data_IF_903647718289
#
_entry.id   IF_903647718289
#
_cell.length_a   1.000
_cell.length_b   1.000
_cell.length_c   1.000
_cell.angle_alpha   90.00
_cell.angle_beta   90.00
_cell.angle_gamma   90.00
#
_symmetry.space_group_name_H-M   'P 1'
#
loop_
_entity.id
_entity.type
_entity.pdbx_description
1 polymer ?
#
# COMPACT_ATOMS: atom_id res chain seq x y z
N UNK A 1 6.74 -20.01 -17.86
CA UNK A 1 6.02 -19.44 -16.82
C UNK A 1 5.16 -18.09 -17.52
N UNK A 2 3.98 -18.33 -17.40
CA UNK A 2 3.13 -16.93 -18.06
C UNK A 2 3.91 -15.48 -17.11
N UNK A 3 3.67 -14.48 -17.80
CA UNK A 3 4.12 -13.24 -17.49
C UNK A 3 3.58 -13.43 -15.91
N UNK A 4 2.05 -13.55 -15.84
CA UNK A 4 1.33 -13.11 -14.24
C UNK A 4 1.73 -14.19 -13.48
N UNK A 5 2.30 -15.52 -13.51
CA UNK A 5 2.68 -16.74 -12.64
C UNK A 5 4.10 -16.26 -12.05
N UNK A 6 5.25 -15.02 -12.84
CA UNK A 6 6.02 -14.71 -12.56
C UNK A 6 6.03 -13.32 -12.02
N UNK A 7 5.27 -12.53 -11.93
CA UNK A 7 4.76 -11.46 -11.58
C UNK A 7 3.90 -12.04 -10.01
N UNK A 8 2.85 -12.94 -9.82
CA UNK A 8 2.41 -13.17 -9.01
C UNK A 8 3.52 -13.99 -7.64
N UNK A 9 4.35 -14.78 -8.17
CA UNK A 9 5.55 -15.13 -6.81
C UNK A 9 6.31 -14.10 -6.92
N UNK A 10 6.81 -13.32 -7.46
CA UNK A 10 7.35 -11.67 -7.29
C UNK A 10 6.89 -11.05 -5.94
N UNK A 11 5.00 -10.78 -6.22
CA UNK A 11 4.19 -9.88 -5.37
C UNK A 11 4.28 -10.84 -3.63
N UNK A 12 4.06 -12.23 -4.06
CA UNK A 12 4.70 -13.27 -2.71
C UNK A 12 5.97 -13.14 -2.26
N UNK A 13 6.83 -13.21 -3.00
CA UNK A 13 8.21 -12.59 -2.10
C UNK A 13 8.28 -11.27 -1.42
N UNK A 14 8.12 -10.50 -2.59
CA UNK A 14 7.80 -8.81 -2.19
C UNK A 14 7.13 -8.66 -0.73
N UNK A 15 5.65 -9.41 -0.58
CA UNK A 15 4.60 -9.39 0.58
C UNK A 15 5.31 -10.50 1.93
N UNK A 16 6.47 -11.42 1.77
CA UNK A 16 7.20 -11.71 2.68
C UNK A 16 7.75 -11.15 3.32
N UNK A 17 8.53 -10.47 2.36
CA UNK A 17 9.70 -9.05 2.63
C UNK A 17 9.19 -8.03 3.66
N UNK A 18 8.26 -7.58 2.97
CA UNK A 18 7.77 -6.21 3.93
C UNK A 18 6.71 -6.67 4.94
N UNK A 19 6.79 -7.79 5.87
CA UNK A 19 6.18 -8.77 7.11
C UNK A 19 7.13 -8.91 7.51
N UNK A 20 8.29 -9.00 7.17
CA UNK A 20 9.37 -9.90 7.71
C UNK A 20 10.62 -8.54 8.08
N UNK A 21 10.48 -7.70 7.25
CA UNK A 21 11.91 -6.34 7.31
C UNK A 21 11.16 -5.75 8.10
N UNK A 22 9.88 -5.18 8.73
CA UNK A 22 9.66 -4.24 9.33
C UNK A 22 9.56 -4.61 11.28
N UNK A 23 9.67 -5.92 11.34
CA UNK A 23 10.10 -6.37 12.64
C UNK A 23 11.19 -6.57 13.21
N UNK A 24 12.40 -6.12 12.42
CA UNK A 24 13.98 -6.19 12.67
C UNK A 24 13.80 -4.17 12.74
N UNK A 25 13.18 -3.31 11.78
CA UNK A 25 13.45 -1.71 12.08
C UNK A 25 12.75 -0.97 11.07
N UNK A 26 11.00 -0.43 11.48
CA UNK A 26 10.80 0.83 10.56
C UNK A 26 12.24 1.74 10.22
N UNK A 27 12.78 2.26 10.52
CA UNK A 27 13.72 3.22 9.72
C UNK A 27 14.54 1.90 8.64
N UNK A 28 14.60 1.27 8.88
CA UNK A 28 15.42 0.16 7.37
C UNK A 28 14.75 0.01 6.36
N UNK A 29 12.76 0.09 7.15
CA UNK A 29 11.70 -0.12 5.75
C UNK A 29 11.80 1.59 4.89
N UNK A 30 11.77 2.23 5.65
CA UNK A 30 11.82 4.02 5.04
C UNK A 30 13.37 4.13 4.57
N UNK A 31 14.67 3.39 5.12
CA UNK A 31 15.19 3.66 4.01
C UNK A 31 15.32 2.90 2.57
N UNK A 32 14.93 1.80 2.55
CA UNK A 32 14.87 1.18 1.36
C UNK A 32 13.66 1.59 0.58
N UNK A 33 12.31 1.82 0.93
CA UNK A 33 11.58 2.37 0.47
C UNK A 33 11.48 3.62 -0.52
N UNK A 34 12.60 4.85 0.59
CA UNK A 34 13.31 5.91 -0.20
C UNK A 34 14.11 5.81 -1.33
N UNK A 35 15.43 4.75 -0.77
CA UNK A 35 16.30 4.21 -2.20
C UNK A 35 15.53 3.78 -3.31
N UNK A 36 14.57 2.72 -3.23
CA UNK A 36 13.46 2.54 -4.49
C UNK A 36 13.07 3.78 -4.88
N UNK A 37 11.93 4.54 -4.12
CA UNK A 37 11.49 5.92 -5.16
C UNK A 37 12.70 6.81 -5.43
N UNK A 38 13.85 7.30 -5.32
CA UNK A 38 15.04 7.74 -6.11
C UNK A 38 15.04 6.87 -7.28
N UNK A 39 15.73 5.67 -7.24
CA UNK A 39 15.87 4.99 -8.47
C UNK A 39 14.73 4.98 -9.23
N UNK A 40 13.42 4.78 -8.85
CA UNK A 40 11.99 4.92 -9.62
C UNK A 40 12.34 6.78 -10.43
N UNK A 41 12.37 7.30 -9.55
CA UNK A 41 12.37 8.94 -10.59
C UNK A 41 13.39 8.82 -11.61
N UNK A 42 14.95 8.14 -11.10
CA UNK A 42 15.78 8.53 -11.92
C UNK A 42 15.08 7.75 -13.52
N UNK A 43 14.59 6.61 -13.34
CA UNK A 43 14.07 5.92 -14.06
C UNK A 43 13.10 6.42 -14.63
N UNK A 44 12.17 7.06 -14.27
CA UNK A 44 10.70 8.43 -14.90
C UNK A 44 11.63 9.10 -15.51
N UNK A 45 12.41 9.57 -15.23
CA UNK A 45 12.97 10.47 -15.95
C UNK A 45 13.96 9.96 -17.17
N UNK A 46 14.63 9.32 -17.27
CA UNK A 46 15.19 8.35 -18.30
C UNK A 46 14.20 7.82 -18.95
N UNK A 47 12.88 7.42 -19.02
CA UNK A 47 12.36 6.68 -19.68
C UNK A 47 11.39 8.61 -20.42
N UNK A 48 11.84 9.29 -20.35
CA UNK A 48 12.02 10.59 -21.34
C UNK A 48 10.85 10.74 -22.51
N UNK A 49 9.70 10.23 -22.02
CA UNK A 49 8.82 10.56 -23.51
C UNK A 49 7.51 11.55 -23.14
N UNK A 50 7.49 12.11 -21.50
CA UNK A 50 6.18 12.84 -21.11
C UNK A 50 7.22 13.81 -20.65
N UNK A 51 6.39 15.38 -20.53
CA UNK A 51 6.90 16.51 -19.30
C UNK A 51 5.86 15.24 -17.85
N UNK A 52 5.20 14.80 -18.17
CA UNK A 52 4.79 14.03 -16.53
C UNK A 52 5.78 13.37 -16.27
N UNK A 53 6.19 12.52 -16.87
CA UNK A 53 7.09 11.15 -15.98
C UNK A 53 8.28 12.07 -16.14
N UNK A 54 8.22 13.62 -16.10
CA UNK A 54 9.99 14.27 -15.28
C UNK A 54 8.84 14.86 -13.89
N UNK A 55 7.82 15.29 -14.02
CA UNK A 55 7.21 16.04 -12.82
C UNK A 55 7.52 14.50 -11.74
N UNK A 56 6.64 13.66 -11.73
CA UNK A 56 7.12 12.25 -10.98
C UNK A 56 7.86 11.70 -10.53
N UNK A 57 9.11 11.87 -11.86
CA UNK A 57 10.25 11.30 -11.37
C UNK A 57 11.05 12.24 -10.15
N UNK A 58 10.71 13.45 -10.27
CA UNK A 58 11.34 14.43 -9.61
C UNK A 58 10.55 14.56 -8.37
N UNK A 59 9.21 14.49 -8.07
CA UNK A 59 8.52 13.95 -6.74
C UNK A 59 8.79 12.90 -6.29
N UNK A 60 9.38 11.53 -7.07
CA UNK A 60 9.53 10.98 -6.47
C UNK A 60 11.36 10.68 -6.09
N UNK A 61 12.06 10.88 -6.58
CA UNK A 61 12.86 11.67 -6.32
C UNK A 61 12.73 12.71 -4.64
N UNK A 62 12.35 13.58 -4.73
CA UNK A 62 11.74 13.96 -3.15
C UNK A 62 11.44 13.35 -2.07
N UNK A 63 10.21 12.71 -2.88
CA UNK A 63 9.86 11.44 -1.74
C UNK A 63 10.67 10.45 -0.84
N UNK A 64 11.82 10.06 -1.97
CA UNK A 64 12.49 8.91 -1.57
C UNK A 64 13.69 9.87 -0.99
N UNK A 65 13.80 11.06 -0.84
CA UNK A 65 15.20 11.63 0.57
C UNK A 65 14.01 12.01 1.16
N UNK A 66 12.96 12.44 1.03
CA UNK A 66 12.03 12.51 2.48
C UNK A 66 11.73 11.11 3.43
N UNK A 67 11.88 10.07 2.69
CA UNK A 67 11.89 8.87 3.37
C UNK A 67 13.31 8.24 4.49
N UNK A 68 14.26 8.36 3.48
CA UNK A 68 15.59 8.42 4.13
C UNK A 68 15.93 8.73 5.45
N UNK A 69 15.56 10.56 5.33
CA UNK A 69 16.20 11.43 6.51
C UNK A 69 14.88 11.54 7.48
N UNK A 70 13.40 11.19 6.95
CA UNK A 70 12.31 11.04 8.15
C UNK A 70 11.49 10.06 7.92
N UNK A 71 11.48 9.19 8.89
CA UNK A 71 10.82 7.70 9.07
C UNK A 71 9.45 8.21 9.38
N UNK A 72 9.21 9.47 10.42
CA UNK A 72 8.03 9.43 10.86
C UNK A 72 6.87 10.05 9.27
N UNK A 73 7.51 10.10 7.56
CA UNK A 73 7.18 10.78 6.72
C UNK A 73 6.39 9.26 6.24
N UNK A 74 6.82 8.15 6.14
CA UNK A 74 6.06 7.20 5.96
C UNK A 74 5.08 6.70 6.62
N UNK A 75 5.43 6.73 8.32
CA UNK A 75 3.88 6.57 9.06
C UNK A 75 2.92 7.92 8.97
N UNK A 76 3.71 8.67 8.74
CA UNK A 76 2.08 10.03 8.27
C UNK A 76 1.72 9.25 6.61
N UNK A 77 2.33 9.20 5.39
CA UNK A 77 1.81 8.75 4.58
C UNK A 77 0.72 7.98 4.67
N UNK A 78 1.50 6.65 5.29
CA UNK A 78 0.56 5.16 5.46
C UNK A 78 -0.51 5.71 6.40
N UNK A 79 -0.71 6.52 7.63
CA UNK A 79 -1.91 6.51 8.19
C UNK A 79 -2.77 7.39 7.16
N UNK A 80 -2.55 8.37 6.51
CA UNK A 80 -3.18 9.11 5.72
C UNK A 80 -4.38 8.04 4.67
N UNK A 81 -3.36 7.36 4.09
CA UNK A 81 -3.87 6.01 3.01
C UNK A 81 -4.79 5.82 4.12
N UNK A 82 -4.48 4.97 5.04
CA UNK A 82 -5.44 4.20 5.90
C UNK A 82 -6.50 4.66 6.28
N UNK A 83 -6.86 6.38 6.54
CA UNK A 83 -8.17 7.46 6.84
C UNK A 83 -8.46 7.27 5.90
N UNK A 84 -8.28 7.20 4.21
CA UNK A 84 -8.77 7.90 3.35
C UNK A 84 -9.61 6.55 2.75
N UNK A 85 -8.94 5.28 2.74
CA UNK A 85 -9.82 4.03 2.83
C UNK A 85 -10.57 3.49 3.70
N UNK A 86 -10.17 3.41 4.95
CA UNK A 86 -11.23 3.51 5.98
C UNK A 86 -12.59 4.10 5.83
N UNK A 87 -12.63 5.68 5.26
CA UNK A 87 -13.70 6.38 4.96
C UNK A 87 -14.09 5.93 3.82
N UNK A 88 -13.94 5.57 2.46
CA UNK A 88 -14.34 5.41 1.63
C UNK A 88 -14.96 4.20 2.06
N UNK A 89 -14.70 3.20 2.38
CA UNK A 89 -15.39 1.81 2.84
C UNK A 89 -16.80 1.70 4.01
N UNK A 90 -16.17 2.92 4.70
CA UNK A 90 -17.62 2.93 5.64
C UNK A 90 -18.36 3.61 4.39
N UNK A 91 -17.83 4.63 3.76
CA UNK A 91 -19.31 5.13 2.18
C UNK A 91 -20.04 4.30 1.73
N UNK A 92 -19.55 3.08 0.95
CA UNK A 92 -19.49 2.21 0.46
C UNK A 92 -20.18 0.93 0.61
N UNK A 93 -19.41 0.44 2.07
CA UNK A 93 -20.32 -0.32 3.26
C UNK A 93 -22.20 0.06 3.12
N UNK A 94 -21.99 1.66 3.82
CA UNK A 94 -23.18 2.30 4.45
C UNK A 94 -24.22 1.92 2.96
N UNK A 95 -23.83 2.62 1.21
CA UNK A 95 -24.41 2.63 0.18
C UNK A 95 -24.64 1.30 -0.15
N UNK A 96 -24.38 -0.01 0.45
CA UNK A 96 -24.40 -1.22 0.12
C UNK A 96 -25.43 -1.86 0.87
N UNK A 97 -26.08 -1.12 2.12
CA UNK A 97 -27.05 -1.80 3.00
C UNK A 97 -28.05 -1.23 2.23
N UNK A 98 -28.72 0.16 1.49
CA UNK A 98 -29.26 0.99 1.07
C UNK A 98 -29.69 0.28 -0.56
N UNK A 99 -28.48 -0.58 -1.12
CA UNK A 99 -28.80 -0.87 -2.49
C UNK A 99 -29.17 -2.27 -2.43
N UNK A 100 -30.58 -2.47 -2.95
CA UNK A 100 -31.31 -3.50 -3.29
C UNK A 100 -31.00 -5.02 -3.83
N UNK A 101 -29.64 -4.47 -5.17
CA UNK A 101 -29.24 -5.30 -5.51
C UNK A 101 -27.54 -5.16 -5.88
N UNK A 102 -26.69 -6.48 -5.27
CA UNK A 102 -25.12 -6.71 -5.69
C UNK A 102 -24.69 -6.91 -4.89
N UNK A 103 -24.37 -6.48 -3.50
CA UNK A 103 -23.72 -6.46 -2.14
C UNK A 103 -24.82 -7.40 -1.11
N UNK A 104 -24.15 -8.30 -0.60
CA UNK A 104 -25.40 -9.26 0.11
C UNK A 104 -24.88 -7.86 1.54
N UNK A 105 -26.47 -7.62 2.23
CA UNK A 105 -26.50 -6.70 3.54
C UNK A 105 -25.07 -7.03 4.55
N UNK A 106 -24.98 -8.88 4.94
CA UNK A 106 -24.04 -9.35 5.45
C UNK A 106 -22.73 -8.62 5.36
N UNK A 107 -21.95 -8.57 3.52
CA UNK A 107 -20.89 -8.03 3.04
C UNK A 107 -20.48 -6.65 3.31
N UNK A 108 -22.40 -5.78 3.06
CA UNK A 108 -21.92 -4.28 3.15
C UNK A 108 -21.41 -4.10 4.87
N UNK A 109 -22.19 -5.00 5.74
CA UNK A 109 -21.65 -4.58 7.10
C UNK A 109 -20.23 -4.90 7.38
N UNK A 110 -19.77 -6.00 7.00
CA UNK A 110 -18.16 -6.54 7.14
C UNK A 110 -17.33 -5.35 6.18
N UNK A 111 -17.94 -4.79 5.39
CA UNK A 111 -17.05 -3.70 4.78
C UNK A 111 -16.99 -2.31 5.66
N UNK A 112 -18.38 -1.61 6.39
CA UNK A 112 -17.93 -1.24 7.11
C UNK A 112 -17.27 -1.36 8.70
N UNK A 113 -16.91 -2.54 8.88
CA UNK A 113 -16.47 -3.03 10.31
C UNK A 113 -14.81 -2.88 9.79
N UNK A 114 -14.41 -3.36 8.79
CA UNK A 114 -13.25 -3.09 8.22
C UNK A 114 -12.45 -1.85 7.46
N UNK A 115 -13.65 -1.00 7.43
CA UNK A 115 -13.68 0.74 7.08
C UNK A 115 -13.12 1.27 8.56
N UNK A 116 -13.69 0.91 9.69
CA UNK A 116 -13.87 1.36 11.06
C UNK A 116 -12.33 0.82 11.32
N UNK A 117 -12.10 -0.36 11.30
CA UNK A 117 -10.73 -1.30 11.93
C UNK A 117 -9.67 -0.34 10.97
N UNK A 118 -9.76 -0.34 9.72
CA UNK A 118 -8.69 0.77 8.60
C UNK A 118 -8.80 1.75 8.81
N UNK A 119 -10.03 2.93 9.93
CA UNK A 119 -9.70 4.34 10.36
C UNK A 119 -9.49 4.12 11.37
N UNK A 120 -9.07 3.49 12.38
CA UNK A 120 -8.60 2.84 13.91
C UNK A 120 -7.06 2.64 13.46
N UNK A 121 -6.66 2.12 12.67
CA UNK A 121 -5.79 1.40 11.77
C UNK A 121 -4.61 2.77 11.69
N UNK A 122 -5.34 3.45 10.58
CA UNK A 122 -4.47 4.72 10.34
C UNK A 122 -4.02 6.05 11.86
N UNK A 123 -4.87 5.92 12.97
CA UNK A 123 -4.24 6.66 13.79
C UNK A 123 -3.04 5.72 14.57
N UNK A 124 -2.86 4.69 14.51
CA UNK A 124 -1.77 3.69 15.08
C UNK A 124 -0.70 3.70 14.71
N UNK A 125 -0.85 3.83 13.00
CA UNK A 125 0.16 4.20 12.03
C UNK A 125 0.99 5.05 12.24
N UNK A 126 0.53 6.43 12.94
CA UNK A 126 1.35 7.69 13.06
C UNK A 126 2.40 6.94 14.66
N UNK A 127 2.33 6.16 15.51
CA UNK A 127 2.57 5.35 16.56
C UNK A 127 3.77 4.30 16.12
N UNK A 128 3.63 3.66 15.30
CA UNK A 128 3.90 2.87 15.01
C UNK A 128 3.81 1.72 13.38
N UNK A 129 4.43 2.11 12.74
CA UNK A 129 4.50 1.80 11.11
C UNK A 129 4.89 0.50 10.86
N UNK A 130 4.94 -0.41 12.10
CA UNK A 130 5.02 -1.76 11.62
C UNK A 130 3.81 -2.05 11.15
N UNK A 131 2.90 -1.89 12.01
CA UNK A 131 1.42 -2.20 11.59
C UNK A 131 0.84 -2.18 9.91
N UNK A 132 1.09 -1.36 9.39
CA UNK A 132 1.00 -0.89 8.08
C UNK A 132 1.83 -1.52 7.31
N UNK A 133 2.82 -2.06 7.38
CA UNK A 133 3.96 -2.69 6.89
C UNK A 133 3.50 -4.26 6.58
N UNK A 134 2.93 -4.69 7.80
CA UNK A 134 2.75 -6.12 7.83
C UNK A 134 1.20 -6.21 7.11
N UNK A 135 0.12 -5.23 6.99
CA UNK A 135 -0.69 -4.94 6.20
C UNK A 135 -0.84 -5.16 4.64
N UNK A 136 0.24 -4.50 4.39
CA UNK A 136 0.44 -4.29 3.05
C UNK A 136 1.66 -5.52 2.80
N UNK A 137 2.17 -5.87 3.57
CA UNK A 137 2.93 -7.16 3.07
C UNK A 137 1.27 -8.88 2.77
N UNK A 138 0.37 -8.11 3.94
CA UNK A 138 -0.29 -9.46 3.99
C UNK A 138 -1.06 -9.30 2.55
N UNK A 139 -1.68 -7.79 2.01
CA UNK A 139 -2.03 -7.54 0.69
C UNK A 139 -1.36 -7.73 -0.39
N UNK A 140 -0.09 -7.64 -0.51
CA UNK A 140 0.77 -8.21 -1.46
C UNK A 140 0.44 -9.90 -1.49
N UNK A 141 0.12 -10.32 -0.64
CA UNK A 141 0.63 -12.03 -0.38
C UNK A 141 -0.78 -12.70 -1.24
N UNK A 142 -1.83 -11.77 -0.78
CA UNK A 142 -3.24 -12.29 -1.44
C UNK A 142 -3.47 -11.92 -2.74
N UNK A 143 -2.80 -10.90 -3.14
CA UNK A 143 -2.70 -10.64 -4.73
C UNK A 143 -2.20 -11.32 -5.42
N UNK A 144 -1.14 -11.69 -4.33
CA UNK A 144 -0.06 -12.59 -5.47
C UNK A 144 -0.70 -13.80 -5.74
N UNK A 145 -1.59 -14.47 -4.42
CA UNK A 145 -1.98 -15.61 -4.56
C UNK A 145 -2.97 -15.85 -5.65
N UNK A 146 -3.88 -14.40 -5.57
CA UNK A 146 -4.60 -14.50 -6.69
C UNK A 146 -4.14 -14.73 -8.22
N UNK A 147 -3.08 -13.53 -8.15
CA UNK A 147 -2.49 -13.70 -9.93
C UNK A 147 -2.19 -14.85 -10.01
N UNK A 148 -1.94 -16.10 -8.74
CA UNK A 148 -1.21 -17.26 -9.07
C UNK A 148 -2.15 -18.25 -9.59
N UNK A 149 -3.08 -18.34 -9.05
CA UNK A 149 -4.65 -19.22 -8.85
C UNK A 149 -5.30 -18.97 -9.51
N UNK A 150 -5.92 -17.83 -10.48
CA UNK A 150 -6.38 -17.02 -11.59
C UNK A 150 -6.05 -17.31 -12.84
N UNK A 151 -4.55 -18.00 -13.42
CA UNK A 151 -4.81 -18.77 -14.74
C UNK A 151 -4.48 -20.15 -14.25
#
# INVERSE_FOLDING_TARGET
MESNQISGILSIILGLIFIIFPLFSAGTVSIIIGISLIFLGIAAILAGFSGFNIIIGILAIIFGFLFIFNIDALSFLLGIQFYIIGILMIFIGIAGLFSGEGVSKLASILIIILGIIAFILGGTSLTNPIFAAVLIGVALIIQGVRLYVAE
#
